data_IF_382669205381
#
_entry.id   IF_382669205381
#
_cell.length_a   1.000
_cell.length_b   1.000
_cell.length_c   1.000
_cell.angle_alpha   90.00
_cell.angle_beta   90.00
_cell.angle_gamma   90.00
#
_symmetry.space_group_name_H-M   'P 1'
#
loop_
_entity.id
_entity.type
_entity.pdbx_description
1 polymer ?
#
# COMPACT_ATOMS: atom_id res chain seq x y z
N UNK A 1 14.32 17.01 5.47
CA UNK A 1 13.06 16.48 4.99
C UNK A 1 12.49 15.28 5.56
N UNK A 2 11.45 15.60 6.31
CA UNK A 2 10.72 13.88 6.85
C UNK A 2 9.23 13.88 5.97
N UNK A 3 8.87 12.40 5.93
CA UNK A 3 7.53 12.14 5.38
C UNK A 3 6.89 11.41 6.43
N UNK A 4 5.39 11.52 6.95
CA UNK A 4 4.55 10.84 7.48
C UNK A 4 3.37 10.75 6.92
N UNK A 5 2.68 10.13 7.85
CA UNK A 5 1.18 9.65 7.38
C UNK A 5 0.50 8.76 8.13
N UNK A 6 -0.95 8.76 8.17
CA UNK A 6 -1.77 7.70 8.72
C UNK A 6 -2.80 7.06 7.62
N UNK A 7 -3.14 5.64 8.13
CA UNK A 7 -3.97 5.36 6.72
C UNK A 7 -3.47 4.85 5.86
N UNK A 8 -4.26 5.26 4.40
CA UNK A 8 -3.85 5.92 3.05
C UNK A 8 -2.18 7.14 3.05
N UNK A 9 -2.44 7.45 4.17
CA UNK A 9 -1.34 8.35 3.71
C UNK A 9 -0.33 7.90 4.53
N UNK A 10 -0.12 6.77 4.98
CA UNK A 10 0.89 5.50 6.20
C UNK A 10 1.11 4.69 4.68
N UNK A 11 0.31 3.98 3.91
CA UNK A 11 0.71 3.47 2.89
C UNK A 11 1.51 4.57 1.46
N UNK A 12 0.56 5.44 1.48
CA UNK A 12 2.07 6.82 0.56
C UNK A 12 3.27 6.75 1.26
N UNK A 13 3.31 6.89 2.58
CA UNK A 13 4.94 7.03 3.24
C UNK A 13 5.32 5.82 3.02
N UNK A 14 5.40 4.73 3.29
CA UNK A 14 5.71 3.65 2.64
C UNK A 14 6.04 3.18 0.96
N UNK A 15 5.10 3.32 0.34
CA UNK A 15 5.45 3.62 -1.36
C UNK A 15 6.61 4.32 -1.38
N UNK A 16 6.23 5.85 -1.61
CA UNK A 16 7.24 7.04 -1.54
C UNK A 16 8.99 6.45 -1.37
N UNK A 17 8.92 5.86 -0.02
CA UNK A 17 10.28 5.87 0.12
C UNK A 17 11.07 4.60 -0.17
N UNK A 18 9.70 3.46 -1.13
CA UNK A 18 10.37 2.62 -1.93
C UNK A 18 10.77 3.05 -3.40
N UNK A 19 10.61 4.53 -3.47
CA UNK A 19 10.30 5.03 -5.10
C UNK A 19 11.46 6.15 -4.70
N UNK A 20 12.21 6.78 -3.73
CA UNK A 20 13.04 7.97 -3.82
C UNK A 20 13.46 8.05 -2.93
N UNK A 21 14.68 8.64 -2.58
CA UNK A 21 15.62 8.79 -1.77
C UNK A 21 15.84 10.13 -1.01
N UNK A 22 14.68 10.94 -1.41
CA UNK A 22 14.87 12.44 -1.18
C UNK A 22 14.21 12.80 0.26
N UNK A 23 14.01 11.68 1.09
CA UNK A 23 13.26 11.80 2.29
C UNK A 23 14.63 11.01 3.41
N UNK A 24 14.91 12.01 4.43
CA UNK A 24 15.51 11.53 5.75
C UNK A 24 15.44 10.67 6.71
N UNK A 25 13.51 10.93 6.85
CA UNK A 25 13.07 10.15 7.98
C UNK A 25 11.91 9.81 7.39
N UNK A 26 11.16 8.74 7.42
CA UNK A 26 9.54 8.13 7.36
C UNK A 26 8.81 7.94 8.72
N UNK A 27 7.31 8.47 9.11
CA UNK A 27 6.85 7.30 10.21
C UNK A 27 5.79 7.42 9.25
N UNK A 28 5.16 5.93 9.54
CA UNK A 28 4.08 5.59 9.34
C UNK A 28 2.85 5.35 10.03
N UNK A 29 1.96 5.20 10.02
CA UNK A 29 1.24 4.99 11.33
C UNK A 29 -0.46 4.46 10.35
N UNK A 30 -0.76 2.93 11.27
CA UNK A 30 -1.64 2.25 10.87
C UNK A 30 -2.26 2.42 9.55
N UNK A 31 -0.95 1.67 8.39
CA UNK A 31 -0.28 1.41 7.71
C UNK A 31 -0.38 0.31 6.68
N UNK A 32 -0.91 0.10 5.26
CA UNK A 32 -0.83 -1.15 4.69
C UNK A 32 0.53 -1.20 3.85
N UNK A 33 1.27 -2.14 3.82
CA UNK A 33 2.41 -2.30 3.27
C UNK A 33 2.31 -3.45 2.13
N UNK A 34 1.34 -4.21 2.20
CA UNK A 34 0.67 -5.48 1.46
C UNK A 34 -0.99 -5.63 0.94
N UNK A 35 -0.96 -5.25 -0.60
CA UNK A 35 -2.35 -5.30 -0.43
C UNK A 35 -3.46 -6.37 -0.57
N UNK A 36 -1.96 -7.50 -1.01
CA UNK A 36 -2.92 -8.83 -1.34
C UNK A 36 -3.27 -9.27 0.46
N UNK A 37 -2.75 -9.35 1.39
CA UNK A 37 -2.82 -9.27 2.85
C UNK A 37 -3.56 -8.00 3.18
N UNK A 38 -4.30 -7.22 3.25
CA UNK A 38 -4.87 -5.97 3.24
C UNK A 38 -6.45 -6.83 2.74
N UNK A 39 -6.14 -6.79 1.28
CA UNK A 39 -7.52 -7.60 1.25
C UNK A 39 -8.26 -8.80 1.34
N UNK A 40 -7.46 -10.06 2.00
CA UNK A 40 -7.58 -11.04 2.97
C UNK A 40 -8.26 -10.94 4.55
N UNK A 41 -7.68 -9.70 5.09
CA UNK A 41 -7.71 -9.41 6.17
C UNK A 41 -9.27 -7.69 6.63
N UNK A 42 -9.23 -6.96 5.72
CA UNK A 42 -9.73 -5.68 5.89
C UNK A 42 -11.16 -6.58 5.92
N UNK A 43 -11.92 -5.94 6.80
CA UNK A 43 -13.48 -5.62 6.57
C UNK A 43 -14.74 -5.41 5.61
N UNK A 44 -13.69 -3.98 4.42
CA UNK A 44 -14.65 -3.41 3.49
C UNK A 44 -13.26 -3.39 2.08
N UNK A 45 -13.09 -5.31 2.16
CA UNK A 45 -11.87 -5.55 1.10
C UNK A 45 -12.56 -5.06 -0.42
N UNK A 46 -13.95 -5.57 -0.31
CA UNK A 46 -14.81 -5.40 -1.85
C UNK A 46 -14.57 -3.66 -2.14
N UNK A 47 -15.12 -2.71 -1.17
CA UNK A 47 -14.46 -1.59 -1.75
C UNK A 47 -13.00 -1.12 -2.17
N UNK A 48 -11.84 -1.56 -1.22
CA UNK A 48 -10.87 -1.37 -1.57
C UNK A 48 -10.22 -1.96 -3.29
N UNK A 49 -10.87 -3.53 -3.31
CA UNK A 49 -10.92 -3.53 -5.01
C UNK A 49 -11.04 -2.86 -6.01
N UNK A 50 -11.91 -2.41 -5.40
CA UNK A 50 -13.15 -1.06 -6.52
C UNK A 50 -11.71 -0.19 -7.10
N UNK A 51 -10.71 0.37 -6.45
CA UNK A 51 -10.00 1.29 -6.15
C UNK A 51 -8.52 0.78 -6.87
N UNK A 52 -8.17 -0.78 -6.61
CA UNK A 52 -7.04 -1.60 -7.07
C UNK A 52 -7.43 -2.54 -8.39
N UNK A 53 -8.09 -1.76 -9.35
CA UNK A 53 -8.30 -2.62 -10.88
C UNK A 53 -9.57 -3.80 -10.46
N UNK A 54 -10.38 -3.53 -9.67
CA UNK A 54 -11.73 -4.29 -9.77
C UNK A 54 -11.83 -5.42 -9.77
N UNK A 55 -10.71 -6.42 -10.11
CA UNK A 55 -10.45 -7.68 -9.74
C UNK A 55 -10.33 -8.49 -8.17
N UNK A 56 -10.44 -9.59 -7.64
CA UNK A 56 -10.20 -9.95 -6.68
C UNK A 56 -8.40 -10.22 -6.64
N UNK A 57 -7.56 -10.58 -6.04
CA UNK A 57 -5.91 -10.72 -5.59
C UNK A 57 -5.93 -12.10 -6.52
N UNK A 58 -6.61 -13.34 -6.62
CA UNK A 58 -6.37 -14.40 -6.95
C UNK A 58 -6.46 -14.49 -8.85
N UNK A 59 -7.14 -13.13 -9.61
CA UNK A 59 -7.58 -12.70 -10.65
C UNK A 59 -6.64 -12.19 -11.00
N UNK A 60 -6.07 -10.92 -10.53
CA UNK A 60 -5.03 -10.00 -10.89
C UNK A 60 -4.14 -9.91 -9.50
N UNK A 61 -3.17 -10.69 -9.31
CA UNK A 61 -2.02 -10.70 -7.98
C UNK A 61 -1.12 -9.93 -8.47
N UNK A 62 -0.95 -9.83 -9.86
CA UNK A 62 0.82 -9.06 -10.38
C UNK A 62 -0.20 -7.60 -10.17
N UNK A 63 -1.29 -7.04 -10.24
CA UNK A 63 -1.51 -5.74 -10.18
C UNK A 63 -1.59 -5.80 -8.53
N UNK A 64 -2.17 -6.02 -7.70
CA UNK A 64 -2.14 -5.82 -6.18
C UNK A 64 -0.95 -5.83 -5.78
N UNK A 65 0.44 -6.75 -6.36
CA UNK A 65 1.73 -6.90 -5.69
C UNK A 65 2.53 -5.71 -6.46
N UNK A 66 2.33 -5.28 -7.33
CA UNK A 66 3.13 -3.77 -7.74
C UNK A 66 2.96 -2.73 -7.10
N UNK A 67 1.69 -2.71 -7.07
CA UNK A 67 0.85 -1.47 -6.07
C UNK A 67 1.33 -1.55 -4.53
N UNK A 68 1.67 -2.81 -3.84
CA UNK A 68 2.38 -3.09 -2.97
C UNK A 68 3.93 -2.33 -2.33
N UNK A 69 3.26 -1.78 -1.06
CA UNK A 69 4.78 -1.07 -0.83
C UNK A 69 6.06 -1.87 -0.36
N UNK A 70 5.88 -3.08 -0.25
CA UNK A 70 6.88 -3.68 0.21
C UNK A 70 6.95 -4.58 -1.04
N UNK A 71 6.74 -4.41 -2.57
CA UNK A 71 7.55 -4.81 -3.69
C UNK A 71 8.68 -4.15 -3.98
N UNK A 72 8.93 -2.76 -3.16
CA UNK A 72 9.69 -1.61 -3.38
C UNK A 72 10.92 -1.24 -2.65
N UNK A 73 10.44 -2.15 -1.84
CA UNK A 73 11.51 -1.87 -0.51
C UNK A 73 12.29 -3.02 0.15
#
# INVERSE_FOLDING_TARGET
MGVTGGSYGGYMTNWIIGHTNHFRTAVTQRSVSNLLSMWGSSDVNWSFQMEFGGKPPWEDYENFWKQSPMSAI
#
